data_IF_284101741389
#
_entry.id   IF_284101741389
#
_cell.length_a   1.000
_cell.length_b   1.000
_cell.length_c   1.000
_cell.angle_alpha   90.00
_cell.angle_beta   90.00
_cell.angle_gamma   90.00
#
_symmetry.space_group_name_H-M   'P 1'
#
loop_
_entity.id
_entity.type
_entity.pdbx_description
1 polymer ?
#
# COMPACT_ATOMS: atom_id res chain seq x y z
N UNK A 1 -26.77 -55.14 -80.55
CA UNK A 1 -25.80 -54.43 -81.72
C UNK A 1 -24.75 -54.32 -80.40
N UNK A 2 -23.61 -55.19 -80.16
CA UNK A 2 -21.98 -54.60 -80.80
C UNK A 2 -21.78 -53.18 -80.31
N UNK A 3 -21.04 -53.05 -79.45
CA UNK A 3 -19.17 -53.02 -79.51
C UNK A 3 -18.52 -52.90 -78.36
N UNK A 4 -17.58 -53.50 -77.49
CA UNK A 4 -16.22 -53.49 -77.48
C UNK A 4 -15.87 -52.48 -76.98
N UNK A 5 -14.79 -52.93 -75.70
CA UNK A 5 -13.86 -53.04 -75.31
C UNK A 5 -12.69 -51.68 -75.14
N UNK A 6 -11.93 -51.37 -74.23
CA UNK A 6 -11.02 -51.32 -73.81
C UNK A 6 -10.65 -51.07 -72.57
N UNK A 7 -9.71 -51.89 -71.97
CA UNK A 7 -8.76 -51.90 -70.70
C UNK A 7 -7.79 -50.53 -70.84
N UNK A 8 -7.79 -50.13 -69.67
CA UNK A 8 -6.39 -49.17 -69.44
C UNK A 8 -6.35 -49.36 -67.59
N UNK A 9 -5.37 -50.17 -67.97
CA UNK A 9 -4.35 -50.26 -66.13
C UNK A 9 -4.25 -48.89 -65.96
N UNK A 10 -4.47 -48.41 -65.06
CA UNK A 10 -3.43 -47.12 -64.13
C UNK A 10 -3.44 -47.59 -62.96
N UNK A 11 -2.24 -47.90 -62.53
CA UNK A 11 -1.22 -47.80 -61.13
C UNK A 11 -2.05 -46.79 -60.31
N UNK A 12 -2.39 -47.29 -59.51
CA UNK A 12 -3.24 -46.09 -58.17
C UNK A 12 -1.58 -46.59 -57.40
N UNK A 13 -1.44 -45.38 -57.07
CA UNK A 13 -0.39 -45.31 -55.91
C UNK A 13 -0.99 -44.90 -54.34
N UNK A 14 -1.06 -46.02 -53.35
CA UNK A 14 -1.87 -45.63 -52.20
C UNK A 14 -0.94 -44.61 -51.38
N UNK A 15 -1.45 -43.78 -51.30
CA UNK A 15 -0.72 -42.59 -50.19
C UNK A 15 -1.71 -43.08 -49.03
N UNK A 16 -1.34 -43.80 -47.96
CA UNK A 16 -1.43 -43.83 -46.38
C UNK A 16 -1.34 -42.39 -46.13
N UNK A 17 -1.98 -41.96 -45.47
CA UNK A 17 -2.41 -40.55 -44.87
C UNK A 17 -3.01 -41.59 -43.40
N UNK A 18 -1.71 -41.11 -42.81
CA UNK A 18 -1.91 -41.62 -41.27
C UNK A 18 -2.12 -40.59 -40.53
N UNK A 19 -4.06 -40.45 -40.44
CA UNK A 19 -4.41 -39.51 -39.42
C UNK A 19 -4.21 -39.87 -38.26
N UNK A 20 -2.98 -39.51 -37.30
CA UNK A 20 -2.97 -39.27 -36.16
C UNK A 20 -4.00 -38.55 -35.35
N UNK A 21 -5.30 -38.74 -35.16
CA UNK A 21 -6.28 -37.97 -34.19
C UNK A 21 -5.88 -38.24 -32.76
N UNK A 22 -4.95 -37.61 -32.42
CA UNK A 22 -4.53 -37.34 -30.77
C UNK A 22 -5.85 -36.67 -30.29
N UNK A 23 -6.99 -37.36 -29.97
CA UNK A 23 -8.03 -36.90 -29.36
C UNK A 23 -8.03 -36.73 -27.78
N UNK A 24 -7.42 -35.23 -27.29
CA UNK A 24 -7.07 -34.94 -26.48
C UNK A 24 -8.19 -34.34 -25.35
N UNK A 25 -9.10 -35.39 -24.81
CA UNK A 25 -9.89 -35.59 -23.77
C UNK A 25 -9.50 -34.86 -22.67
N UNK A 26 -9.66 -33.36 -22.63
CA UNK A 26 -8.93 -32.75 -21.80
C UNK A 26 -10.40 -32.75 -20.81
N UNK A 27 -10.95 -33.85 -20.50
CA UNK A 27 -11.64 -33.64 -18.86
C UNK A 27 -11.38 -32.29 -17.83
N UNK A 28 -11.47 -31.32 -18.37
CA UNK A 28 -11.95 -30.22 -17.96
C UNK A 28 -12.93 -30.80 -16.38
N UNK A 29 -11.93 -31.00 -15.27
CA UNK A 29 -13.37 -30.95 -13.92
C UNK A 29 -13.29 -29.65 -13.44
N UNK A 30 -14.48 -28.98 -14.20
CA UNK A 30 -15.11 -28.00 -13.49
C UNK A 30 -15.19 -28.42 -12.09
N UNK A 31 -14.25 -27.81 -11.24
CA UNK A 31 -14.51 -28.34 -9.67
C UNK A 31 -15.26 -27.39 -9.10
N UNK A 32 -16.78 -28.12 -8.99
CA UNK A 32 -17.95 -27.39 -8.14
C UNK A 32 -17.40 -26.12 -7.57
N UNK A 33 -17.77 -24.68 -7.89
CA UNK A 33 -16.96 -24.02 -7.20
C UNK A 33 -18.07 -23.84 -5.87
N UNK A 34 -18.86 -24.67 -5.91
CA UNK A 34 -19.74 -24.52 -4.11
C UNK A 34 -19.34 -25.86 -3.56
N UNK A 35 -18.44 -26.68 -4.19
CA UNK A 35 -17.28 -27.61 -3.03
C UNK A 35 -16.92 -27.45 -2.17
N UNK A 36 -17.37 -27.26 -0.80
CA UNK A 36 -16.31 -26.99 0.50
C UNK A 36 -14.99 -27.63 0.27
N UNK A 37 -14.83 -28.60 -0.56
CA UNK A 37 -13.93 -29.62 -0.37
C UNK A 37 -12.51 -28.99 -1.54
N UNK A 38 -12.87 -28.07 -2.44
CA UNK A 38 -12.10 -27.49 -3.15
C UNK A 38 -11.09 -25.96 -2.80
N UNK A 39 -11.32 -26.13 -1.50
CA UNK A 39 -10.63 -25.23 -0.36
C UNK A 39 -9.44 -25.71 -0.09
N UNK A 40 -8.58 -25.08 -0.33
CA UNK A 40 -7.01 -25.32 0.33
C UNK A 40 -7.44 -24.77 2.15
N UNK A 41 -7.97 -23.70 2.61
CA UNK A 41 -8.26 -23.43 3.75
C UNK A 41 -9.72 -23.21 4.00
N UNK A 42 -10.36 -24.10 5.25
CA UNK A 42 -11.69 -24.09 5.81
C UNK A 42 -11.56 -23.55 7.26
N UNK A 43 -12.34 -22.81 7.72
CA UNK A 43 -12.05 -22.07 9.46
C UNK A 43 -13.59 -21.99 9.90
N UNK A 44 -13.67 -22.90 10.80
CA UNK A 44 -15.26 -22.47 11.53
C UNK A 44 -15.47 -20.96 11.86
N UNK A 45 -16.63 -20.61 11.69
CA UNK A 45 -16.82 -18.89 11.91
C UNK A 45 -18.44 -19.62 13.38
N UNK A 46 -17.54 -18.67 14.37
CA UNK A 46 -18.94 -18.60 15.30
C UNK A 46 -19.38 -17.46 15.08
N UNK A 47 -21.03 -17.24 14.88
CA UNK A 47 -21.64 -15.95 14.87
C UNK A 47 -21.80 -15.59 16.69
N UNK A 48 -22.36 -14.30 15.96
CA UNK A 48 -23.19 -13.74 17.10
C UNK A 48 -24.54 -13.48 17.27
N UNK A 49 -25.54 -14.00 18.09
CA UNK A 49 -26.75 -14.69 18.23
C UNK A 49 -27.30 -13.35 17.78
N UNK A 50 -28.61 -13.91 17.13
CA UNK A 50 -29.94 -12.85 16.80
C UNK A 50 -29.69 -11.59 15.92
N UNK A 51 -28.31 -11.75 14.76
CA UNK A 51 -27.76 -10.87 13.92
C UNK A 51 -27.29 -11.79 12.61
N UNK A 52 -28.57 -11.08 11.97
CA UNK A 52 -28.94 -11.74 10.50
C UNK A 52 -27.85 -11.30 9.15
N UNK A 53 -27.26 -10.21 9.79
CA UNK A 53 -25.71 -9.60 8.75
C UNK A 53 -24.95 -9.04 9.88
N UNK A 54 -23.47 -10.00 9.64
CA UNK A 54 -22.41 -10.24 10.79
C UNK A 54 -20.99 -9.88 9.23
N UNK A 55 -19.99 -9.30 10.40
CA UNK A 55 -19.21 -9.00 9.18
C UNK A 55 -17.84 -10.03 9.88
N UNK A 56 -17.02 -10.58 8.78
CA UNK A 56 -15.57 -10.79 9.01
C UNK A 56 -14.63 -10.33 8.74
N UNK A 57 -13.47 -10.18 9.65
CA UNK A 57 -12.26 -9.63 8.75
C UNK A 57 -11.32 -10.62 8.64
N UNK A 58 -10.92 -10.59 7.63
CA UNK A 58 -10.23 -11.96 6.86
C UNK A 58 -8.96 -11.72 7.34
N UNK A 59 -8.11 -12.94 7.88
CA UNK A 59 -7.31 -13.29 8.65
C UNK A 59 -5.99 -13.81 7.88
N UNK A 60 -4.88 -13.90 8.37
CA UNK A 60 -3.74 -13.59 7.63
C UNK A 60 -3.88 -15.24 7.24
N UNK A 61 -4.25 -16.25 7.85
CA UNK A 61 -4.19 -17.33 7.03
C UNK A 61 -4.79 -17.59 5.97
N UNK A 62 -5.93 -16.93 5.63
CA UNK A 62 -7.07 -16.74 4.83
C UNK A 62 -6.11 -15.89 3.39
N UNK A 63 -5.58 -14.80 3.60
CA UNK A 63 -5.29 -14.28 2.76
C UNK A 63 -3.79 -14.71 2.41
N UNK A 64 -2.99 -15.59 2.72
CA UNK A 64 -2.22 -16.23 2.28
C UNK A 64 -2.39 -17.59 1.75
N UNK A 65 -3.09 -17.95 1.17
CA UNK A 65 -3.89 -19.32 0.48
C UNK A 65 -4.98 -18.48 -0.83
N UNK A 66 -4.96 -17.49 -0.64
CA UNK A 66 -5.84 -16.98 -2.01
C UNK A 66 -4.95 -16.84 -3.55
N UNK A 67 -5.73 -17.74 -4.34
CA UNK A 67 -4.98 -17.56 -5.55
C UNK A 67 -5.82 -16.57 -6.37
N UNK A 68 -6.37 -15.66 -6.11
CA UNK A 68 -7.17 -14.26 -6.77
C UNK A 68 -6.49 -12.98 -6.16
N UNK A 69 -6.36 -12.52 -6.68
CA UNK A 69 -6.06 -10.90 -6.38
C UNK A 69 -7.10 -10.01 -5.79
N UNK A 70 -8.22 -10.43 -6.96
CA UNK A 70 -9.58 -9.48 -6.22
C UNK A 70 -10.22 -10.68 -5.28
N UNK A 71 -9.71 -11.02 -4.45
CA UNK A 71 -10.91 -11.98 -3.76
C UNK A 71 -11.67 -13.26 -3.72
N UNK A 72 -11.49 -13.65 -5.06
CA UNK A 72 -12.47 -14.24 -5.69
C UNK A 72 -12.72 -15.39 -5.22
N UNK A 73 -11.51 -15.96 -4.50
CA UNK A 73 -11.76 -17.25 -4.32
C UNK A 73 -11.55 -17.42 -2.68
N UNK A 74 -13.12 -16.81 -2.00
CA UNK A 74 -12.76 -16.85 -0.62
C UNK A 74 -14.71 -16.99 -0.54
N UNK A 75 -15.33 -17.85 0.02
CA UNK A 75 -16.57 -17.80 0.09
C UNK A 75 -17.18 -18.66 1.92
N UNK A 76 -18.33 -18.45 2.36
CA UNK A 76 -18.60 -18.39 3.57
C UNK A 76 -19.57 -19.71 3.60
N UNK A 77 -19.66 -21.10 3.74
CA UNK A 77 -21.06 -21.53 3.24
C UNK A 77 -21.35 -22.27 4.66
N UNK A 78 -23.01 -22.78 4.78
CA UNK A 78 -23.51 -23.17 5.88
C UNK A 78 -23.38 -24.91 6.10
N UNK A 79 -23.84 -25.09 7.28
CA UNK A 79 -24.28 -26.83 7.48
C UNK A 79 -24.39 -27.44 6.42
N UNK A 80 -24.85 -27.01 5.64
CA UNK A 80 -25.58 -27.93 4.34
C UNK A 80 -24.62 -27.60 3.68
N UNK A 81 -23.71 -26.92 3.53
CA UNK A 81 -22.61 -26.62 2.16
C UNK A 81 -22.87 -25.86 1.32
N UNK A 82 -23.80 -24.24 1.48
CA UNK A 82 -24.65 -24.07 0.50
C UNK A 82 -23.65 -22.76 0.60
N UNK A 83 -22.92 -22.09 -0.14
CA UNK A 83 -22.58 -20.82 -0.22
C UNK A 83 -23.45 -19.44 0.35
N UNK A 84 -23.33 -18.71 1.49
CA UNK A 84 -24.14 -17.59 1.98
C UNK A 84 -24.00 -16.50 0.81
N UNK A 85 -25.07 -15.40 0.67
CA UNK A 85 -24.85 -14.30 0.04
C UNK A 85 -23.98 -13.50 1.09
N UNK A 86 -23.01 -13.05 0.39
CA UNK A 86 -21.65 -11.99 0.83
C UNK A 86 -21.46 -11.06 0.02
N UNK A 87 -20.61 -10.15 0.26
CA UNK A 87 -20.20 -8.41 -0.06
C UNK A 87 -18.46 -8.09 0.51
N UNK A 88 -18.15 -8.00 -0.48
CA UNK A 88 -16.43 -7.67 -0.25
C UNK A 88 -16.32 -5.84 0.37
N UNK A 89 -16.10 -5.55 1.67
CA UNK A 89 -15.37 -3.91 1.95
C UNK A 89 -14.22 -4.10 2.39
N UNK A 90 -13.27 -2.95 2.18
CA UNK A 90 -12.64 -2.69 2.74
C UNK A 90 -13.08 -2.11 4.01
N UNK A 91 -11.82 -2.51 5.12
CA UNK A 91 -11.96 -1.52 6.78
C UNK A 91 -11.61 -0.27 6.21
N UNK A 92 -12.75 0.76 6.17
CA UNK A 92 -11.97 2.21 6.17
C UNK A 92 -11.13 2.77 7.14
N UNK A 93 -10.38 3.16 7.19
CA UNK A 93 -9.47 4.42 7.94
C UNK A 93 -10.42 4.96 8.25
N UNK A 94 -11.04 4.52 9.46
CA UNK A 94 -11.39 5.88 10.47
C UNK A 94 -11.06 7.07 10.20
N UNK A 95 -11.60 7.99 9.58
CA UNK A 95 -10.94 9.39 9.87
C UNK A 95 -10.04 10.07 11.41
N UNK A 96 -9.19 9.71 11.30
CA UNK A 96 -8.45 10.05 12.88
C UNK A 96 -8.87 11.01 12.98
N UNK A 97 -10.03 11.70 14.25
CA UNK A 97 -10.64 12.83 14.81
C UNK A 97 -8.97 13.27 15.35
N UNK A 98 -8.89 14.73 14.79
CA UNK A 98 -7.31 15.60 14.65
C UNK A 98 -7.68 16.14 16.38
N UNK A 99 -7.12 15.60 17.02
CA UNK A 99 -6.84 16.34 18.57
C UNK A 99 -7.04 17.53 18.30
N UNK A 100 -7.61 18.53 19.27
CA UNK A 100 -7.68 20.02 19.01
C UNK A 100 -7.06 20.22 20.59
N UNK A 101 -5.91 21.36 20.26
CA UNK A 101 -5.57 22.08 21.51
C UNK A 101 -5.78 23.04 22.02
N UNK A 102 -6.18 23.80 22.24
CA UNK A 102 -6.23 25.52 22.63
C UNK A 102 -5.76 25.81 23.14
N UNK A 103 -5.04 27.31 22.94
CA UNK A 103 -4.21 27.75 23.51
C UNK A 103 -4.32 29.35 23.37
N UNK A 104 -3.70 30.21 24.83
CA UNK A 104 -3.74 31.35 24.57
C UNK A 104 -3.10 32.43 24.43
N UNK A 105 -3.51 33.53 23.71
CA UNK A 105 -2.33 34.68 23.54
C UNK A 105 -2.19 35.42 24.05
N UNK A 106 -0.97 35.26 24.46
CA UNK A 106 -0.42 36.22 25.57
C UNK A 106 0.55 37.57 25.07
N UNK A 107 -0.10 39.12 24.85
CA UNK A 107 0.17 40.14 23.95
C UNK A 107 2.01 40.53 24.56
N UNK A 108 2.43 40.62 23.55
CA UNK A 108 3.97 40.99 23.47
C UNK A 108 3.76 42.78 23.23
N UNK A 109 4.02 43.65 23.94
CA UNK A 109 3.98 45.11 24.29
C UNK A 109 5.68 45.57 24.03
N UNK A 110 5.44 46.65 22.88
CA UNK A 110 6.70 46.90 22.82
C UNK A 110 6.99 48.78 23.04
N UNK A 111 7.67 49.73 23.35
CA UNK A 111 7.32 50.99 23.51
C UNK A 111 6.91 51.66 21.60
N UNK A 112 6.49 52.85 20.80
CA UNK A 112 6.52 53.35 19.87
C UNK A 112 7.90 53.33 18.62
N UNK A 113 8.59 53.06 19.77
CA UNK A 113 9.86 53.54 18.75
C UNK A 113 10.86 52.06 18.78
N UNK A 114 10.00 50.69 19.23
CA UNK A 114 10.89 49.36 19.43
C UNK A 114 9.85 49.08 17.81
N UNK A 115 11.21 48.51 16.42
CA UNK A 115 10.73 48.01 15.24
C UNK A 115 11.01 46.87 15.37
N UNK A 116 12.05 46.48 16.38
CA UNK A 116 12.83 45.04 16.25
C UNK A 116 12.03 44.11 17.83
N UNK A 117 11.64 42.70 17.42
CA UNK A 117 11.63 41.93 18.25
C UNK A 117 12.98 40.77 18.63
N UNK A 118 14.39 41.93 18.56
CA UNK A 118 15.49 41.02 19.06
C UNK A 118 15.54 41.73 20.33
N UNK A 119 16.24 40.88 21.40
CA UNK A 119 16.12 41.32 23.06
C UNK A 119 15.23 41.10 24.15
N UNK A 120 14.16 40.20 23.60
CA UNK A 120 12.75 40.53 24.35
C UNK A 120 13.16 39.90 25.68
N UNK A 121 13.41 40.34 27.03
CA UNK A 121 13.26 40.15 28.08
C UNK A 121 11.80 39.13 28.79
N UNK A 122 11.41 37.81 28.88
CA UNK A 122 10.54 37.29 29.35
C UNK A 122 10.13 37.45 30.78
N UNK A 123 9.32 38.15 31.62
CA UNK A 123 9.14 37.95 32.92
C UNK A 123 7.67 37.06 33.27
N UNK A 124 7.95 35.97 33.99
CA UNK A 124 6.61 34.93 34.07
C UNK A 124 6.43 35.46 35.26
N UNK A 125 5.66 36.23 35.53
CA UNK A 125 4.97 36.12 37.20
C UNK A 125 3.70 35.21 37.67
N UNK A 126 3.78 34.42 38.49
CA UNK A 126 2.99 33.30 38.72
C UNK A 126 1.89 33.68 39.82
N UNK A 127 0.81 34.47 40.10
CA UNK A 127 -0.11 34.87 40.87
C UNK A 127 -1.43 34.31 40.91
N UNK A 128 -1.58 33.26 41.90
CA UNK A 128 -2.88 32.71 42.75
C UNK A 128 -3.30 31.68 41.45
N UNK A 129 -2.53 31.42 40.46
CA UNK A 129 -3.10 30.15 39.37
C UNK A 129 -3.24 30.63 38.35
N UNK A 130 -2.80 32.22 38.51
CA UNK A 130 -3.31 32.81 36.79
C UNK A 130 -1.08 33.44 36.63
N UNK A 131 -0.96 32.82 35.35
CA UNK A 131 0.35 33.02 34.76
C UNK A 131 0.18 34.48 34.04
N UNK A 132 0.70 35.50 34.61
CA UNK A 132 0.77 36.36 33.59
C UNK A 132 2.18 36.41 33.06
N UNK A 133 2.71 36.58 31.86
CA UNK A 133 3.68 36.62 31.00
C UNK A 133 3.91 38.02 30.80
N UNK A 134 4.43 38.76 31.12
CA UNK A 134 5.00 40.47 30.92
C UNK A 134 6.59 40.13 29.64
N UNK A 135 6.25 40.33 28.81
CA UNK A 135 7.54 40.94 27.86
C UNK A 135 7.61 42.47 28.11
N UNK A 136 8.87 42.41 28.40
CA UNK A 136 9.15 43.77 28.07
C UNK A 136 10.99 43.71 27.35
N UNK A 137 11.20 44.95 26.28
CA UNK A 137 12.48 45.55 25.82
C UNK A 137 13.22 46.02 27.18
N UNK A 138 14.65 45.02 26.69
CA UNK A 138 15.81 45.54 27.53
C UNK A 138 16.07 46.75 27.90
N UNK A 139 15.50 47.96 27.23
CA UNK A 139 15.74 49.40 26.93
C UNK A 139 14.17 50.27 27.41
N UNK A 140 14.51 51.19 28.34
CA UNK A 140 14.10 52.19 29.04
C UNK A 140 12.29 52.30 29.72
N UNK A 141 12.80 52.60 30.93
CA UNK A 141 11.55 53.03 31.93
C UNK A 141 10.32 54.19 30.88
N UNK A 142 9.61 53.49 30.58
CA UNK A 142 9.02 54.50 29.27
C UNK A 142 7.53 53.85 29.98
N UNK A 143 6.95 55.03 30.30
CA UNK A 143 5.15 55.76 30.26
C UNK A 143 4.46 54.25 29.77
N UNK A 144 3.70 54.05 30.82
CA UNK A 144 2.60 53.02 30.61
C UNK A 144 1.55 53.09 29.48
N UNK A 145 1.61 54.34 29.66
CA UNK A 145 0.30 54.71 28.25
C UNK A 145 0.81 54.68 26.87
N UNK A 146 2.10 54.58 26.51
CA UNK A 146 2.25 54.35 25.05
C UNK A 146 3.01 52.61 24.78
N UNK A 147 2.14 52.12 25.26
CA UNK A 147 2.58 50.62 24.50
C UNK A 147 1.72 49.81 23.45
N UNK A 148 2.67 49.58 22.71
CA UNK A 148 2.30 49.19 21.14
C UNK A 148 2.29 47.52 21.13
N UNK A 149 0.58 46.32 21.21
CA UNK A 149 0.82 45.43 20.46
C UNK A 149 1.94 44.86 19.30
N UNK A 150 2.84 44.10 19.38
CA UNK A 150 4.01 44.13 18.61
C UNK A 150 4.12 42.42 17.85
N UNK A 151 2.89 41.63 18.64
CA UNK A 151 2.64 39.94 18.55
C UNK A 151 1.93 39.36 19.57
N UNK A 152 2.36 38.45 19.48
CA UNK A 152 1.50 37.28 20.62
C UNK A 152 2.23 35.85 20.54
N UNK A 153 2.52 35.83 22.14
CA UNK A 153 3.09 34.39 22.25
C UNK A 153 2.05 33.47 23.18
N UNK A 154 2.01 32.29 22.52
CA UNK A 154 1.66 31.17 22.74
C UNK A 154 2.66 30.31 23.33
N UNK A 155 2.12 29.14 24.70
CA UNK A 155 2.33 28.11 24.93
C UNK A 155 2.22 26.56 24.70
N UNK A 156 2.75 26.52 23.99
CA UNK A 156 2.49 24.74 23.19
C UNK A 156 3.59 23.88 23.76
N UNK A 157 4.49 23.94 25.03
CA UNK A 157 5.53 22.99 25.22
C UNK A 157 4.61 21.92 25.92
N UNK A 158 3.41 21.98 25.93
CA UNK A 158 2.32 20.58 26.69
C UNK A 158 1.71 19.74 25.38
N UNK A 159 2.17 20.52 24.33
CA UNK A 159 1.61 19.76 22.93
C UNK A 159 2.72 18.20 22.67
N UNK A 160 1.83 17.16 23.03
CA UNK A 160 3.09 15.94 22.75
C UNK A 160 2.97 15.32 21.35
N UNK A 161 2.15 15.43 20.68
CA UNK A 161 1.34 15.05 19.35
C UNK A 161 1.74 16.49 18.17
N UNK A 162 2.40 15.84 17.36
CA UNK A 162 2.91 16.63 16.27
C UNK A 162 1.53 17.22 15.70
N UNK A 163 1.79 18.66 15.46
CA UNK A 163 0.69 19.54 14.86
C UNK A 163 0.59 19.71 13.18
N UNK A 164 -0.66 19.57 12.53
CA UNK A 164 -0.96 19.43 11.16
C UNK A 164 -1.19 20.86 11.15
N UNK A 165 -2.22 21.39 11.43
CA UNK A 165 -3.00 23.15 11.24
C UNK A 165 -3.20 23.52 12.51
N UNK A 166 -3.05 24.77 12.33
CA UNK A 166 -3.15 26.11 13.35
C UNK A 166 -3.72 27.02 13.04
N UNK A 167 -5.23 27.11 13.71
CA UNK A 167 -6.27 28.08 13.72
C UNK A 167 -6.02 29.00 14.37
N UNK A 168 -5.97 30.55 14.03
CA UNK A 168 -6.03 31.60 15.04
C UNK A 168 -7.19 32.14 15.21
N UNK A 169 -7.43 32.31 16.27
CA UNK A 169 -9.06 33.08 17.11
C UNK A 169 -8.27 34.66 17.01
N UNK A 170 -8.50 35.23 16.20
CA UNK A 170 -8.13 36.32 15.57
C UNK A 170 -9.21 37.48 15.05
N UNK A 171 -9.54 38.70 15.77
CA UNK A 171 -10.51 39.74 15.13
C UNK A 171 -8.92 41.11 14.23
N UNK A 172 -9.89 40.77 13.11
CA UNK A 172 -9.01 41.55 12.04
C UNK A 172 -10.07 42.97 11.44
N UNK A 173 -9.40 44.41 11.14
CA UNK A 173 -10.33 44.93 10.25
C UNK A 173 -10.45 44.90 9.51
N UNK A 174 -11.73 45.06 8.97
CA UNK A 174 -12.44 44.78 7.40
C UNK A 174 -11.85 45.30 6.36
N UNK A 175 -11.42 44.89 5.19
CA UNK A 175 -11.17 45.37 3.83
C UNK A 175 -9.62 45.41 3.88
N UNK A 176 -8.78 45.07 5.05
CA UNK A 176 -7.40 45.13 5.56
C UNK A 176 -7.04 43.81 5.30
N UNK A 177 -6.10 42.99 3.95
CA UNK A 177 -4.83 41.91 4.46
C UNK A 177 -3.57 42.30 5.06
N UNK A 178 -3.49 41.50 6.49
CA UNK A 178 -2.80 40.88 7.16
C UNK A 178 -2.00 39.82 7.24
N UNK A 179 -0.87 40.28 6.95
CA UNK A 179 0.25 38.47 7.00
C UNK A 179 0.77 38.53 8.30
N UNK A 180 0.14 37.43 8.75
CA UNK A 180 0.95 36.63 9.71
C UNK A 180 2.04 36.15 9.45
N UNK A 181 2.98 36.23 10.53
CA UNK A 181 3.97 35.14 10.89
C UNK A 181 4.43 34.53 12.17
N UNK A 182 4.24 32.81 11.53
CA UNK A 182 4.36 31.92 13.11
C UNK A 182 5.83 31.45 12.60
N UNK A 183 6.37 31.49 14.25
CA UNK A 183 7.81 30.94 14.57
C UNK A 183 7.96 30.32 16.09
N UNK A 184 8.51 29.14 15.93
CA UNK A 184 8.59 28.42 17.22
C UNK A 184 10.07 28.61 18.21
N UNK A 185 10.26 28.34 19.22
CA UNK A 185 11.35 28.13 19.52
C UNK A 185 10.84 28.13 21.11
N UNK A 186 12.41 27.22 21.88
CA UNK A 186 12.69 26.14 22.99
C UNK A 186 13.38 27.46 23.60
N UNK A 187 13.86 28.14 23.75
CA UNK A 187 14.71 29.31 24.44
C UNK A 187 14.26 30.81 24.56
N UNK A 188 13.01 31.11 23.47
CA UNK A 188 12.65 32.10 23.21
C UNK A 188 13.89 33.15 22.54
N UNK A 189 14.91 32.59 22.37
CA UNK A 189 15.92 33.47 21.47
C UNK A 189 15.97 32.78 20.29
N UNK A 190 16.09 31.79 19.96
CA UNK A 190 16.55 31.03 18.33
C UNK A 190 14.82 30.97 18.21
N UNK A 191 14.64 31.39 17.15
CA UNK A 191 13.72 31.46 16.51
C UNK A 191 13.08 30.78 15.32
N UNK A 192 12.51 29.73 15.08
CA UNK A 192 12.52 28.93 13.50
C UNK A 192 11.14 29.34 12.64
N UNK A 193 11.44 29.62 11.37
CA UNK A 193 9.76 29.80 10.94
C UNK A 193 8.69 28.50 11.12
N UNK A 194 7.43 28.70 11.24
CA UNK A 194 6.45 27.58 11.24
C UNK A 194 5.85 27.44 10.41
N UNK A 195 5.27 28.71 10.39
CA UNK A 195 4.73 29.11 8.74
C UNK A 195 4.03 31.10 9.03
N UNK A 196 4.15 31.02 7.45
CA UNK A 196 3.22 32.46 6.95
C UNK A 196 1.77 32.17 6.28
N UNK A 197 0.90 33.39 6.62
CA UNK A 197 -0.56 33.53 5.80
C UNK A 197 -0.69 34.91 5.88
N UNK A 198 -1.76 35.08 5.55
CA UNK A 198 -2.32 36.61 4.40
C UNK A 198 -3.62 36.23 5.24
N UNK A 199 -4.25 36.62 6.14
CA UNK A 199 -5.64 36.84 6.33
C UNK A 199 -6.56 37.85 5.96
N UNK A 200 -7.69 37.92 5.16
CA UNK A 200 -8.38 38.77 4.95
C UNK A 200 -9.96 38.60 5.61
N UNK A 201 -10.61 39.90 6.32
CA UNK A 201 -12.01 39.96 6.37
C UNK A 201 -12.92 40.69 5.67
N UNK A 202 -13.81 40.20 4.65
CA UNK A 202 -14.41 40.97 3.54
C UNK A 202 -15.67 41.94 4.46
N UNK A 203 -16.40 41.32 5.61
CA UNK A 203 -17.34 41.88 6.29
C UNK A 203 -17.33 41.46 7.77
N UNK A 204 -18.32 41.78 8.59
CA UNK A 204 -18.13 42.03 10.05
C UNK A 204 -18.51 40.76 10.41
N UNK A 205 -19.47 39.97 9.72
CA UNK A 205 -19.70 38.44 9.49
C UNK A 205 -18.92 37.01 9.26
N UNK A 206 -18.03 37.71 8.23
CA UNK A 206 -17.05 36.76 7.28
C UNK A 206 -15.90 36.63 8.33
N UNK A 207 -15.74 35.46 9.16
CA UNK A 207 -14.55 35.07 9.70
C UNK A 207 -14.07 33.80 8.49
N UNK A 208 -13.44 34.93 7.72
CA UNK A 208 -12.38 34.21 6.84
C UNK A 208 -11.33 32.59 7.43
N UNK A 209 -11.01 32.18 6.61
CA UNK A 209 -10.30 30.99 7.30
C UNK A 209 -9.49 30.84 7.97
N UNK A 210 -9.25 30.91 8.88
CA UNK A 210 -7.75 31.63 9.82
C UNK A 210 -7.08 30.21 10.47
N UNK A 211 -7.63 28.84 9.13
CA UNK A 211 -6.41 27.81 9.72
C UNK A 211 -5.22 27.57 8.77
N UNK A 212 -4.43 27.40 9.13
CA UNK A 212 -3.27 27.09 8.64
C UNK A 212 -2.78 25.74 8.57
N UNK A 213 -2.62 25.22 7.41
CA UNK A 213 -2.41 24.12 7.14
C UNK A 213 -1.02 23.98 7.27
N UNK A 214 0.28 22.77 8.03
CA UNK A 214 1.28 22.86 8.12
C UNK A 214 2.14 22.01 8.14
N UNK A 215 2.94 21.35 7.73
CA UNK A 215 3.74 19.86 7.85
C UNK A 215 3.71 19.47 9.07
N UNK A 216 3.35 18.63 9.21
CA UNK A 216 3.42 17.54 10.75
C UNK A 216 5.06 17.79 11.43
N UNK A 217 4.85 19.06 12.29
CA UNK A 217 5.84 19.47 13.15
C UNK A 217 5.64 19.10 14.84
N UNK A 218 6.93 18.62 15.27
CA UNK A 218 6.84 18.48 16.67
C UNK A 218 6.88 20.25 17.20
N UNK A 219 6.16 20.42 18.15
CA UNK A 219 6.10 21.67 18.65
C UNK A 219 6.24 21.33 20.25
N UNK A 220 6.23 20.02 20.38
CA UNK A 220 6.65 20.07 22.18
C UNK A 220 7.43 20.87 22.86
N UNK A 221 7.37 21.15 23.89
CA UNK A 221 8.94 21.71 24.22
C UNK A 221 9.03 22.97 23.99
N UNK A 222 8.19 23.74 23.20
CA UNK A 222 8.16 25.32 22.19
C UNK A 222 6.94 26.18 22.63
N UNK A 223 7.47 27.18 22.43
CA UNK A 223 6.88 28.57 22.73
C UNK A 223 6.17 29.01 20.74
N UNK A 224 5.35 29.70 20.50
CA UNK A 224 4.72 30.00 19.09
C UNK A 224 5.30 31.34 19.51
N UNK A 225 5.81 32.26 19.04
CA UNK A 225 5.33 33.96 18.62
C UNK A 225 4.59 34.16 17.43
N UNK A 226 3.56 35.16 17.35
CA UNK A 226 2.63 35.04 16.25
C UNK A 226 2.90 36.86 15.70
N UNK A 227 3.42 37.08 14.84
CA UNK A 227 3.46 38.45 14.56
C UNK A 227 3.28 38.89 13.84
N UNK A 228 2.45 40.18 13.55
CA UNK A 228 1.64 40.77 11.98
C UNK A 228 2.37 42.25 11.35
N UNK A 229 2.01 42.22 10.23
CA UNK A 229 2.03 43.19 9.62
C UNK A 229 1.18 43.46 8.50
N UNK A 230 0.73 44.62 8.11
CA UNK A 230 0.19 45.01 7.01
C UNK A 230 0.27 46.10 6.34
N UNK A 231 -0.28 46.54 5.06
CA UNK A 231 0.00 47.66 4.34
C UNK A 231 0.73 49.00 4.67
N UNK A 232 -0.26 49.23 5.66
CA UNK A 232 0.04 50.75 6.60
C UNK A 232 0.57 50.34 7.73
N UNK A 233 1.17 51.34 8.02
CA UNK A 233 2.07 51.28 9.19
C UNK A 233 1.26 51.61 10.75
N UNK A 234 -0.02 51.50 10.54
CA UNK A 234 -0.56 51.52 11.74
C UNK A 234 -1.83 50.37 11.76
N UNK A 235 -1.32 49.43 12.19
CA UNK A 235 -2.14 48.35 12.58
C UNK A 235 -3.13 48.66 13.97
N UNK A 236 -3.89 48.94 13.98
CA UNK A 236 -4.96 49.65 15.04
C UNK A 236 -5.74 48.53 14.79
N UNK A 237 -6.24 47.64 15.67
CA UNK A 237 -7.58 46.48 16.01
C UNK A 237 -7.45 45.31 15.18
N UNK A 238 -6.01 44.95 14.84
CA UNK A 238 -5.98 42.93 15.28
C UNK A 238 -5.10 42.85 16.78
N UNK A 239 -6.43 41.95 17.31
CA UNK A 239 -6.63 41.33 18.42
C UNK A 239 -6.09 39.96 18.45
N UNK A 240 -4.96 38.98 18.88
CA UNK A 240 -5.27 37.73 18.76
C UNK A 240 -5.72 36.86 20.25
N UNK A 241 -6.69 36.12 20.18
CA UNK A 241 -7.18 35.59 21.29
C UNK A 241 -6.34 34.64 21.87
N UNK A 242 -5.75 34.12 20.67
CA UNK A 242 -5.24 32.54 20.96
C UNK A 242 -5.16 31.72 19.38
N UNK A 243 -4.46 30.30 19.65
CA UNK A 243 -5.14 29.43 18.65
C UNK A 243 -5.31 28.10 19.07
N UNK A 244 -6.10 27.48 17.59
CA UNK A 244 -6.66 25.85 18.25
C UNK A 244 -5.33 25.24 17.48
N UNK A 245 -4.99 24.37 17.80
CA UNK A 245 -3.58 23.26 17.17
C UNK A 245 -4.26 22.34 17.02
N UNK A 246 -4.67 22.01 15.44
CA UNK A 246 -4.66 20.36 15.29
C UNK A 246 -3.49 19.65 15.15
N UNK A 247 -3.62 18.76 16.02
CA UNK A 247 -2.69 17.76 16.27
C UNK A 247 -3.03 16.71 15.22
N UNK A 248 -1.90 16.41 14.90
CA UNK A 248 -1.74 14.82 14.05
C UNK A 248 -2.27 13.64 14.69
N UNK A 249 -3.49 13.29 14.28
CA UNK A 249 -3.85 11.98 14.98
C UNK A 249 -2.91 10.63 15.13
N UNK A 250 -2.82 10.00 16.30
CA UNK A 250 -2.54 9.18 16.38
C UNK A 250 -3.83 8.28 15.88
N UNK A 251 -4.00 8.41 14.92
CA UNK A 251 -4.87 7.80 14.33
C UNK A 251 -5.38 6.01 14.47
N UNK A 252 -6.37 5.73 14.59
CA UNK A 252 -6.61 3.93 14.31
C UNK A 252 -5.18 3.79 13.57
N UNK A 253 -4.58 3.61 13.56
CA UNK A 253 -3.36 2.88 12.74
C UNK A 253 -4.04 1.70 11.87
N UNK A 254 -4.66 2.00 10.93
CA UNK A 254 -5.33 0.52 10.31
C UNK A 254 -4.71 -0.65 10.59
N UNK A 255 -5.09 -1.41 11.43
CA UNK A 255 -4.12 -3.04 12.14
C UNK A 255 -4.02 -3.83 10.64
N UNK A 256 -2.81 -3.47 10.38
CA UNK A 256 -2.57 -4.53 9.22
C UNK A 256 -2.44 -6.05 10.00
N UNK A 257 -3.05 -6.69 8.64
CA UNK A 257 -3.12 -8.25 8.88
C UNK A 257 -1.62 -8.75 8.62
N UNK A 258 -0.46 -9.59 9.52
CA UNK A 258 0.69 -9.78 8.93
C UNK A 258 1.05 -11.21 8.80
N UNK A 259 1.87 -11.43 7.98
CA UNK A 259 2.66 -12.76 8.11
C UNK A 259 3.73 -13.09 7.44
N UNK A 260 5.15 -13.77 8.31
CA UNK A 260 5.75 -13.91 8.32
C UNK A 260 6.23 -14.93 6.78
N UNK A 261 7.24 -14.84 6.33
CA UNK A 261 7.76 -15.47 4.94
C UNK A 261 8.90 -16.14 5.83
N UNK A 262 9.13 -17.11 5.27
CA UNK A 262 10.02 -18.01 5.44
C UNK A 262 11.55 -17.57 5.11
N UNK A 263 12.55 -17.81 6.40
CA UNK A 263 13.77 -17.04 5.43
C UNK A 263 14.26 -17.28 4.08
N UNK A 264 14.69 -16.69 3.12
CA UNK A 264 15.13 -16.44 1.79
C UNK A 264 16.48 -17.47 1.78
N UNK A 265 16.47 -18.66 0.59
CA UNK A 265 17.98 -18.63 0.51
C UNK A 265 18.44 -17.21 -0.13
N UNK A 266 19.51 -16.85 0.66
CA UNK A 266 20.79 -15.78 0.23
C UNK A 266 21.79 -16.22 -1.04
N UNK A 267 21.38 -16.13 -2.06
CA UNK A 267 21.60 -15.60 -3.19
C UNK A 267 23.38 -15.33 -3.14
N UNK A 268 22.87 -14.40 -2.90
CA UNK A 268 23.94 -13.16 -2.59
C UNK A 268 23.67 -12.26 -1.28
N UNK A 269 24.91 -11.80 -0.47
CA UNK A 269 24.33 -10.68 0.27
C UNK A 269 23.77 -9.66 -0.29
N UNK A 270 23.67 -9.52 -1.67
CA UNK A 270 23.25 -7.99 -2.14
C UNK A 270 21.78 -8.50 -3.00
N UNK A 271 21.22 -9.56 -3.08
CA UNK A 271 20.50 -10.47 -3.94
C UNK A 271 19.19 -11.96 -2.93
N UNK A 272 18.38 -11.78 -3.18
CA UNK A 272 17.04 -12.62 -2.22
C UNK A 272 15.75 -12.43 -3.07
N UNK A 273 15.00 -13.46 -3.19
CA UNK A 273 14.38 -13.13 -3.88
C UNK A 273 12.80 -14.34 -2.79
N UNK A 274 11.40 -14.53 -3.67
CA UNK A 274 10.81 -15.61 -2.61
C UNK A 274 10.00 -15.34 -3.80
N UNK A 275 9.36 -16.57 -3.82
CA UNK A 275 8.15 -16.97 -4.40
C UNK A 275 7.08 -17.09 -3.38
N UNK A 276 6.00 -16.42 -4.14
CA UNK A 276 4.89 -16.30 -2.93
C UNK A 276 3.89 -17.21 -3.25
N UNK A 277 3.40 -18.18 -2.23
CA UNK A 277 2.27 -19.16 -2.99
C UNK A 277 0.79 -18.04 -3.08
N UNK A 278 0.83 -17.69 -3.26
CA UNK A 278 -0.73 -16.59 -2.81
C UNK A 278 -0.37 -15.54 -3.48
N UNK A 279 -1.74 -14.76 -3.96
CA UNK A 279 -2.16 -13.85 -5.08
C UNK A 279 -2.75 -12.53 -3.82
N UNK A 280 -2.85 -12.76 -2.99
CA UNK A 280 -3.54 -11.22 -2.58
C UNK A 280 -2.38 -10.06 -2.51
N UNK A 281 -3.20 -9.36 -3.02
CA UNK A 281 -2.04 -7.87 -2.94
C UNK A 281 -1.51 -7.56 -1.19
N UNK A 282 -0.19 -7.10 -1.32
CA UNK A 282 0.48 -6.75 -0.35
C UNK A 282 1.00 -5.67 -0.74
N UNK A 283 0.37 -4.85 0.56
CA UNK A 283 0.24 -3.18 1.44
C UNK A 283 1.79 -2.92 1.32
N UNK A 284 2.33 -3.49 2.16
CA UNK A 284 3.51 -3.12 2.59
C UNK A 284 4.59 -4.68 2.61
N UNK A 285 6.15 -4.08 2.81
CA UNK A 285 6.95 -5.06 3.49
C UNK A 285 7.76 -4.71 4.74
N UNK A 286 8.28 -5.47 5.25
CA UNK A 286 8.86 -5.43 6.71
C UNK A 286 10.24 -6.20 6.55
N UNK A 287 11.56 -5.36 6.42
CA UNK A 287 12.65 -6.43 6.62
C UNK A 287 13.51 -6.04 7.38
N UNK A 288 13.84 -6.79 8.55
CA UNK A 288 14.56 -6.67 9.59
C UNK A 288 15.25 -7.51 9.74
N UNK A 289 17.10 -6.88 9.54
CA UNK A 289 17.96 -7.15 9.36
C UNK A 289 18.54 -8.02 10.73
N UNK A 290 19.47 -9.20 10.10
CA UNK A 290 20.13 -9.93 11.43
C UNK A 290 21.39 -9.10 11.58
N UNK A 291 21.43 -8.73 12.90
CA UNK A 291 23.05 -7.78 13.26
C UNK A 291 22.71 -6.70 13.94
N UNK A 292 23.31 -5.91 14.46
CA UNK A 292 22.88 -4.72 15.00
C UNK A 292 23.92 -3.79 14.24
N UNK A 293 23.44 -2.15 14.49
CA UNK A 293 24.33 -1.29 12.98
C UNK A 293 24.40 -1.75 11.73
N UNK A 294 22.98 -2.12 10.97
CA UNK A 294 23.80 -2.50 9.70
C UNK A 294 22.18 -1.27 8.90
N UNK A 295 22.94 -1.17 7.78
CA UNK A 295 22.19 -0.17 6.91
C UNK A 295 22.44 -0.33 5.06
N UNK A 296 21.63 -0.88 4.91
CA UNK A 296 21.19 -0.73 3.27
C UNK A 296 20.45 -0.39 2.61
N UNK A 297 20.77 0.88 1.41
CA UNK A 297 19.88 0.62 0.42
C UNK A 297 19.05 -0.72 0.01
N UNK A 298 18.00 -0.22 -0.56
CA UNK A 298 17.40 -1.84 -0.93
C UNK A 298 16.32 -1.13 -1.92
N UNK A 299 16.20 -1.83 -3.30
CA UNK A 299 15.27 -2.20 -4.52
C UNK A 299 14.34 -3.19 -4.16
N UNK A 300 13.19 -2.92 -4.38
CA UNK A 300 12.07 -4.03 -4.01
C UNK A 300 11.48 -4.06 -5.52
N UNK A 301 11.60 -5.24 -5.89
CA UNK A 301 11.27 -5.85 -7.28
C UNK A 301 10.02 -7.04 -7.16
N UNK A 302 9.35 -7.11 -8.01
CA UNK A 302 8.05 -7.68 -8.57
C UNK A 302 7.56 -8.17 -9.73
N UNK A 303 7.09 -9.49 -9.78
CA UNK A 303 6.57 -9.80 -10.75
C UNK A 303 5.40 -10.71 -10.80
N UNK A 304 4.45 -10.90 -11.77
CA UNK A 304 3.41 -12.35 -11.64
C UNK A 304 3.80 -13.42 -12.12
N UNK A 305 4.70 -13.17 -12.93
CA UNK A 305 4.90 -14.25 -14.01
C UNK A 305 6.65 -14.24 -14.47
N UNK A 306 7.49 -15.20 -14.71
CA UNK A 306 8.26 -15.08 -14.96
C UNK A 306 8.61 -14.91 -16.33
N UNK A 307 7.86 -14.74 -17.28
CA UNK A 307 7.78 -14.09 -18.74
C UNK A 307 7.66 -12.88 -18.93
N UNK A 308 7.68 -12.22 -17.43
CA UNK A 308 7.46 -10.75 -17.44
C UNK A 308 8.37 -9.95 -16.83
N UNK A 309 8.83 -8.49 -17.13
CA UNK A 309 9.85 -8.29 -16.79
C UNK A 309 9.95 -7.48 -15.12
N UNK A 310 10.84 -7.29 -14.09
CA UNK A 310 10.83 -6.91 -12.92
C UNK A 310 10.23 -5.61 -13.15
N UNK A 311 9.55 -5.17 -12.16
CA UNK A 311 8.53 -3.94 -12.19
C UNK A 311 9.45 -3.57 -10.78
N UNK A 312 9.68 -2.30 -10.73
CA UNK A 312 9.78 -1.88 -9.08
C UNK A 312 9.10 -1.64 -8.34
N UNK A 313 8.46 -1.49 -7.18
CA UNK A 313 7.42 -1.74 -6.22
C UNK A 313 7.98 -0.54 -5.04
N UNK A 314 9.44 -0.39 -4.57
CA UNK A 314 9.80 0.32 -3.63
C UNK A 314 11.39 0.44 -4.03
N UNK A 315 11.79 1.77 -3.81
CA UNK A 315 13.19 2.19 -3.29
C UNK A 315 13.61 2.45 -2.06
N UNK A 316 14.12 1.99 -1.18
CA UNK A 316 14.24 2.77 0.21
C UNK A 316 15.14 2.32 0.70
N UNK A 317 16.27 2.66 2.24
CA UNK A 317 17.04 2.01 2.81
C UNK A 317 16.51 1.22 4.29
N UNK A 318 16.85 0.32 4.18
CA UNK A 318 16.47 -0.27 5.07
C UNK A 318 17.75 -0.82 6.64
N UNK A 319 17.50 -0.68 7.66
CA UNK A 319 18.29 -0.07 8.96
C UNK A 319 17.90 -1.01 9.98
N UNK A 320 19.05 -1.25 10.86
CA UNK A 320 18.85 -1.53 12.41
C UNK A 320 20.25 -0.94 12.83
N UNK A 321 19.80 0.48 13.92
CA UNK A 321 20.30 1.01 14.38
C UNK A 321 20.50 0.93 16.02
N UNK A 322 21.78 0.47 16.38
CA UNK A 322 21.60 0.55 18.02
C UNK A 322 22.77 1.86 18.65
N UNK A 323 21.96 2.70 19.22
CA UNK A 323 22.78 3.96 19.53
C UNK A 323 21.99 4.08 21.17
N UNK A 324 23.03 4.15 22.59
CA UNK A 324 22.87 4.75 23.89
C UNK A 324 21.98 3.74 24.09
N UNK A 325 21.97 2.07 24.12
CA UNK A 325 21.24 1.15 24.32
C UNK A 325 19.63 1.15 23.71
N UNK A 326 19.10 1.78 22.67
CA UNK A 326 18.16 2.04 22.47
C UNK A 326 18.03 1.72 20.18
N UNK A 327 17.43 0.48 19.99
CA UNK A 327 17.37 0.09 18.52
C UNK A 327 16.32 0.65 17.79
N UNK A 328 16.87 1.35 16.90
CA UNK A 328 15.77 1.98 15.87
C UNK A 328 15.90 1.04 14.55
N UNK A 329 14.64 0.50 14.30
CA UNK A 329 14.44 -0.13 12.63
C UNK A 329 14.26 0.75 11.35
N UNK A 330 14.38 0.49 10.24
CA UNK A 330 13.22 1.02 9.42
C UNK A 330 11.88 0.59 9.82
N UNK A 331 11.09 1.12 9.45
CA UNK A 331 9.56 1.04 9.37
C UNK A 331 9.21 0.19 8.24
N UNK A 332 7.50 -0.03 8.19
CA UNK A 332 7.28 -1.07 6.89
C UNK A 332 7.45 0.02 5.77
N UNK A 333 7.94 -0.73 4.43
CA UNK A 333 8.21 -0.19 3.42
C UNK A 333 6.93 -0.61 2.48
N UNK A 334 6.27 0.82 1.77
CA UNK A 334 5.28 0.53 1.35
C UNK A 334 5.00 0.21 -0.19
N UNK A 335 4.21 -0.47 -0.62
CA UNK A 335 4.52 -1.26 -1.68
C UNK A 335 3.56 -0.52 -2.63
N UNK A 336 3.79 0.16 -4.30
CA UNK A 336 3.14 0.20 -4.83
C UNK A 336 2.33 -0.90 -5.27
N UNK A 337 0.84 -0.89 -4.98
CA UNK A 337 -0.09 -2.14 -4.78
C UNK A 337 -0.63 -2.52 -6.19
N UNK A 338 0.11 -3.73 -5.90
CA UNK A 338 0.09 -5.44 -7.22
C UNK A 338 0.37 -6.60 -6.79
N UNK A 339 -0.66 -7.42 -7.05
CA UNK A 339 -0.53 -8.59 -6.47
C UNK A 339 0.51 -9.00 -7.31
N UNK A 340 1.55 -9.57 -6.37
CA UNK A 340 3.09 -10.02 -6.82
C UNK A 340 3.06 -11.68 -6.78
N UNK A 341 3.45 -12.61 -7.39
CA UNK A 341 3.93 -13.60 -7.23
C UNK A 341 5.40 -13.90 -6.82
N UNK A 342 6.19 -13.21 -7.21
CA UNK A 342 7.84 -13.14 -6.97
C UNK A 342 8.06 -11.97 -6.90
N UNK A 343 8.45 -11.98 -5.19
CA UNK A 343 9.63 -10.58 -5.18
C UNK A 343 11.05 -10.43 -4.80
N UNK A 344 12.03 -9.71 -5.75
CA UNK A 344 13.31 -9.85 -5.51
C UNK A 344 13.45 -8.40 -4.88
N UNK A 345 14.45 -8.69 -3.63
CA UNK A 345 14.79 -7.46 -3.00
C UNK A 345 16.98 -7.49 -3.51
N UNK A 346 16.89 -6.18 -4.02
CA UNK A 346 18.41 -5.73 -4.73
C UNK A 346 19.19 -5.19 -3.86
N UNK A 347 19.81 -5.55 -2.91
CA UNK A 347 20.72 -4.07 -2.12
C UNK A 347 21.78 -3.46 -3.01
N UNK A 348 22.15 -2.24 -2.53
CA UNK A 348 23.07 -1.09 -3.43
C UNK A 348 24.29 -2.25 -3.21
N UNK A 349 24.86 -2.25 -4.28
CA UNK A 349 26.12 -3.07 -4.36
C UNK A 349 27.54 -2.55 -3.95
N UNK A 350 27.41 -0.73 -3.36
CA UNK A 350 28.02 0.01 -2.65
C UNK A 350 27.97 0.03 -0.98
N UNK A 351 27.62 -0.97 -0.64
CA UNK A 351 27.65 -1.14 0.66
C UNK A 351 27.63 -2.90 0.83
N UNK A 352 28.67 -3.38 1.72
CA UNK A 352 28.21 -4.57 2.23
C UNK A 352 27.21 -5.62 2.06
N UNK A 353 25.61 -5.17 1.85
CA UNK A 353 24.95 -5.84 1.94
C UNK A 353 24.30 -6.51 2.92
N UNK A 354 23.56 -7.37 3.19
CA UNK A 354 23.04 -8.30 4.40
C UNK A 354 23.86 -9.79 4.76
N UNK A 355 24.65 -9.45 5.75
CA UNK A 355 25.66 -10.57 6.07
C UNK A 355 24.83 -11.85 6.86
N UNK A 356 23.40 -11.90 6.46
CA UNK A 356 22.51 -13.12 6.70
C UNK A 356 21.11 -12.46 6.48
N UNK A 357 20.61 -13.66 5.62
CA UNK A 357 18.88 -13.80 5.42
C UNK A 357 17.92 -12.60 6.56
N UNK A 358 17.95 -11.75 5.76
CA UNK A 358 17.08 -11.20 6.90
C UNK A 358 15.39 -11.72 6.96
N UNK A 359 15.11 -10.97 8.23
CA UNK A 359 13.51 -11.59 8.28
C UNK A 359 12.55 -10.55 7.56
N UNK A 360 11.71 -11.57 6.72
CA UNK A 360 10.71 -10.86 6.36
C UNK A 360 9.36 -11.05 6.67
N UNK A 361 8.49 -9.85 6.78
CA UNK A 361 7.39 -9.79 7.10
C UNK A 361 6.02 -9.09 6.12
N UNK A 362 5.65 -9.80 5.52
CA UNK A 362 4.38 -9.28 4.47
C UNK A 362 3.08 -8.64 5.36
N UNK A 363 2.50 -7.19 4.78
CA UNK A 363 1.75 -6.85 5.89
C UNK A 363 0.67 -7.01 4.45
N UNK A 364 -0.80 -6.88 5.12
CA UNK A 364 -1.62 -6.79 3.82
C UNK A 364 -2.72 -5.87 4.91
N UNK A 365 -3.24 -4.70 3.83
CA UNK A 365 -4.73 -3.87 4.22
C UNK A 365 -5.57 -4.68 4.82
N UNK A 366 -6.07 -4.50 5.38
CA UNK A 366 -7.28 -5.09 5.89
C UNK A 366 -8.32 -5.58 5.33
N UNK A 367 -8.97 -5.92 5.15
CA UNK A 367 -10.25 -6.60 4.21
C UNK A 367 -11.31 -7.03 5.12
N UNK A 368 -12.70 -7.14 4.94
CA UNK A 368 -13.47 -7.55 5.62
C UNK A 368 -15.08 -8.84 4.63
N UNK A 369 -15.14 -9.06 5.19
CA UNK A 369 -16.85 -9.79 4.41
C UNK A 369 -18.03 -9.29 5.32
N UNK A 370 -18.57 -9.22 4.60
CA UNK A 370 -20.26 -8.98 5.38
C UNK A 370 -20.92 -10.00 4.62
N UNK A 371 -21.32 -10.74 5.36
CA UNK A 371 -22.47 -11.71 4.50
C UNK A 371 -24.12 -12.01 5.54
N UNK A 372 -24.84 -12.60 5.32
CA UNK A 372 -25.91 -13.02 5.01
C UNK A 372 -26.08 -14.62 6.23
N UNK A 373 -26.10 -14.30 7.63
CA UNK A 373 -26.19 -15.75 8.15
C UNK A 373 -27.52 -16.65 7.87
N UNK A 374 -27.22 -17.58 6.51
CA UNK A 374 -28.65 -17.98 5.98
C UNK A 374 -28.32 -19.42 6.31
N UNK A 375 -29.51 -19.91 6.65
CA UNK A 375 -29.21 -21.31 7.13
C UNK A 375 -29.19 -21.91 8.58
N UNK A 376 -28.86 -23.09 8.51
CA UNK A 376 -27.93 -23.76 9.57
C UNK A 376 -26.80 -23.53 9.83
N UNK A 377 -26.19 -23.57 11.08
CA UNK A 377 -24.80 -23.79 11.76
C UNK A 377 -24.53 -25.15 11.25
N UNK A 378 -23.09 -25.36 11.51
CA UNK A 378 -21.47 -24.34 11.39
C UNK A 378 -21.47 -23.61 10.28
N UNK A 379 -21.14 -22.65 10.33
CA UNK A 379 -20.92 -21.91 9.46
C UNK A 379 -19.30 -21.89 9.18
N UNK A 380 -18.96 -21.79 8.03
CA UNK A 380 -17.44 -21.98 7.64
C UNK A 380 -16.78 -21.16 6.45
N UNK A 381 -15.95 -20.27 6.94
CA UNK A 381 -14.73 -19.48 5.75
C UNK A 381 -13.78 -20.80 5.23
N UNK A 382 -14.06 -20.41 3.97
CA UNK A 382 -13.07 -21.41 2.68
C UNK A 382 -12.58 -20.59 1.82
N UNK A 383 -11.35 -20.57 1.96
CA UNK A 383 -10.32 -19.77 0.82
C UNK A 383 -9.21 -20.61 0.56
N UNK A 384 -8.68 -19.84 -1.12
CA UNK A 384 -7.64 -20.91 -1.43
C UNK A 384 -8.11 -21.44 -2.55
N UNK A 385 -9.59 -21.76 -3.31
CA UNK A 385 -9.45 -22.33 -4.55
C UNK A 385 -9.17 -21.62 -5.61
N UNK A 386 -8.95 -22.07 -6.73
CA UNK A 386 -7.71 -22.03 -8.43
C UNK A 386 -9.50 -21.40 -8.96
N UNK A 387 -9.23 -20.17 -9.93
CA UNK A 387 -10.04 -19.90 -10.96
C UNK A 387 -11.52 -20.05 -10.89
N UNK A 388 -11.82 -19.30 -9.22
CA UNK A 388 -13.17 -18.86 -9.18
C UNK A 388 -13.42 -17.40 -9.84
N UNK A 389 -14.54 -17.24 -10.28
CA UNK A 389 -15.45 -16.07 -10.74
C UNK A 389 -15.93 -15.43 -9.12
N UNK A 390 -15.95 -14.16 -9.14
CA UNK A 390 -16.35 -13.47 -8.13
C UNK A 390 -17.70 -14.11 -7.62
N UNK A 391 -18.06 -14.01 -5.87
CA UNK A 391 -19.54 -14.01 -5.59
C UNK A 391 -19.84 -13.16 -4.72
N UNK A 392 -19.25 -12.12 -4.85
CA UNK A 392 -19.72 -10.61 -3.97
C UNK A 392 -20.90 -9.98 -4.71
N UNK A 393 -21.95 -9.49 -4.13
CA UNK A 393 -22.86 -8.74 -4.00
C UNK A 393 -22.24 -7.23 -3.83
N UNK A 394 -22.96 -6.83 -4.80
CA UNK A 394 -22.70 -5.09 -4.01
C UNK A 394 -23.11 -4.55 -2.77
N UNK A 395 -22.73 -3.88 -2.01
CA UNK A 395 -23.38 -3.82 -0.12
C UNK A 395 -24.97 -3.02 -0.12
N UNK A 396 -25.38 -2.49 -1.35
CA UNK A 396 -26.34 -1.93 -1.39
C UNK A 396 -27.78 -3.01 -1.49
N UNK A 397 -26.75 -4.03 -2.35
CA UNK A 397 -27.63 -5.42 -2.63
C UNK A 397 -28.13 -6.14 -1.36
N UNK A 398 -26.91 -5.83 -0.62
CA UNK A 398 -27.29 -7.19 0.45
C UNK A 398 -27.52 -6.31 2.05
N UNK A 399 -27.57 -5.26 1.96
CA UNK A 399 -27.97 -4.45 3.21
C UNK A 399 -28.93 -3.14 2.48
N UNK A 400 -30.28 -3.25 2.29
CA UNK A 400 -31.47 -2.10 1.56
C UNK A 400 -31.16 -0.80 2.72
N UNK A 401 -31.12 0.07 2.19
CA UNK A 401 -30.53 1.46 2.71
C UNK A 401 -29.51 1.67 2.96
N UNK A 402 -28.12 0.91 2.35
CA UNK A 402 -27.12 1.36 3.03
C UNK A 402 -26.83 2.60 2.93
N UNK A 403 -25.34 2.86 4.00
CA UNK A 403 -25.03 4.56 4.07
C UNK A 403 -23.07 3.97 4.20
N UNK A 404 -22.16 4.64 3.59
CA UNK A 404 -21.25 3.88 3.49
C UNK A 404 -20.54 4.42 5.07
N UNK A 405 -20.20 3.35 5.50
CA UNK A 405 -19.53 2.79 7.02
C UNK A 405 -20.77 2.17 7.93
N UNK A 406 -21.93 1.95 7.30
CA UNK A 406 -22.56 1.60 8.31
C UNK A 406 -22.15 -0.55 8.29
N UNK A 407 -21.74 -1.28 7.60
CA UNK A 407 -20.94 -1.99 7.50
C UNK A 407 -19.86 -2.61 8.94
N UNK A 408 -19.19 -1.18 9.34
CA UNK A 408 -18.21 -1.62 10.04
C UNK A 408 -19.25 -1.32 11.61
N UNK A 409 -20.48 -1.42 12.17
CA UNK A 409 -21.09 -0.79 13.17
C UNK A 409 -21.91 -2.55 13.06
N UNK A 410 -21.55 -3.31 12.08
CA UNK A 410 -22.24 -4.74 12.04
C UNK A 410 -21.05 -5.60 13.15
N UNK A 411 -22.05 -6.33 14.01
CA UNK A 411 -21.83 -7.51 15.14
C UNK A 411 -20.48 -8.05 14.04
N UNK A 412 -19.33 -8.28 14.71
CA UNK A 412 -18.04 -9.16 14.12
C UNK A 412 -17.82 -11.02 14.96
N UNK A 413 -17.74 -11.59 13.48
CA UNK A 413 -17.94 -12.57 13.78
C UNK A 413 -16.14 -13.24 14.53
N UNK A 414 -16.29 -14.20 15.78
CA UNK A 414 -14.84 -15.22 15.67
C UNK A 414 -14.88 -16.41 15.05
N UNK A 415 -13.33 -16.52 14.89
CA UNK A 415 -13.12 -17.12 13.69
C UNK A 415 -12.23 -18.38 14.56
N UNK A 416 -12.38 -19.70 14.97
CA UNK A 416 -12.02 -20.46 15.91
C UNK A 416 -10.69 -21.11 14.68
N UNK A 417 -9.68 -19.88 14.92
CA UNK A 417 -8.45 -19.76 14.26
C UNK A 417 -8.07 -20.72 16.15
N UNK A 418 -7.51 -22.29 15.97
CA UNK A 418 -6.67 -22.87 16.74
C UNK A 418 -5.57 -21.49 17.37
N UNK A 419 -5.05 -21.53 18.68
CA UNK A 419 -3.75 -21.10 19.03
C UNK A 419 -2.54 -21.10 18.03
N UNK A 420 -2.75 -21.15 16.62
CA UNK A 420 -1.71 -20.82 15.64
C UNK A 420 -0.89 -19.53 16.09
N UNK A 421 0.39 -19.69 16.14
CA UNK A 421 1.03 -18.94 16.36
C UNK A 421 1.79 -17.62 14.85
N UNK A 422 2.38 -16.88 14.98
CA UNK A 422 2.71 -16.25 13.53
C UNK A 422 2.30 -17.35 12.59
N UNK A 423 1.42 -16.57 11.57
CA UNK A 423 1.73 -17.49 10.36
C UNK A 423 3.14 -16.89 9.55
N UNK A 424 3.79 -18.23 9.21
CA UNK A 424 4.53 -18.45 8.80
C UNK A 424 4.61 -18.98 7.03
N UNK A 425 4.62 -18.44 6.16
CA UNK A 425 4.13 -18.47 4.61
C UNK A 425 5.89 -19.62 4.13
N UNK A 426 5.38 -20.29 3.74
CA UNK A 426 7.04 -21.43 2.67
C UNK A 426 6.81 -20.49 1.63
N UNK A 427 8.07 -20.16 1.37
CA UNK A 427 8.65 -19.34 0.29
C UNK A 427 9.21 -19.84 -0.26
N UNK A 428 9.14 -20.54 -1.49
CA UNK A 428 10.11 -20.90 -2.63
C UNK A 428 11.59 -20.19 -2.92
N UNK A 429 12.39 -21.00 -2.81
CA UNK A 429 13.46 -20.05 -3.76
C UNK A 429 13.10 -19.98 -5.47
N UNK A 430 12.87 -18.61 -5.84
CA UNK A 430 12.88 -18.73 -7.37
C UNK A 430 14.34 -19.39 -8.40
N UNK A 431 13.69 -20.81 -8.45
CA UNK A 431 14.58 -21.37 -9.43
C UNK A 431 14.58 -20.81 -10.89
N UNK A 432 15.69 -20.48 -11.31
CA UNK A 432 15.78 -20.39 -12.89
C UNK A 432 15.88 -21.54 -13.61
N UNK A 433 15.14 -22.65 -13.37
CA UNK A 433 15.10 -23.83 -14.23
C UNK A 433 13.65 -23.27 -14.94
N UNK A 434 14.08 -23.15 -16.48
CA UNK A 434 13.12 -23.56 -17.80
C UNK A 434 12.30 -24.01 -17.34
N UNK A 435 10.49 -23.49 -17.67
CA UNK A 435 9.72 -24.82 -17.14
C UNK A 435 9.49 -25.93 -18.10
N UNK A 436 9.44 -27.30 -17.88
CA UNK A 436 9.61 -27.96 -18.77
C UNK A 436 8.07 -28.08 -19.92
N UNK A 437 7.51 -27.49 -20.00
CA UNK A 437 6.62 -26.95 -21.16
C UNK A 437 7.58 -25.92 -22.47
N UNK A 438 8.24 -25.21 -21.73
CA UNK A 438 9.11 -24.53 -23.00
C UNK A 438 10.17 -25.46 -23.51
N UNK A 439 10.57 -26.85 -22.88
CA UNK A 439 11.68 -27.34 -23.27
C UNK A 439 11.32 -28.34 -24.60
N UNK A 440 9.86 -28.70 -23.98
CA UNK A 440 8.90 -29.80 -24.81
C UNK A 440 8.36 -28.55 -26.11
N UNK A 441 7.92 -27.94 -25.90
CA UNK A 441 8.03 -27.16 -27.26
C UNK A 441 9.66 -26.97 -28.69
N UNK A 442 10.49 -26.31 -27.61
CA UNK A 442 11.71 -26.03 -28.07
C UNK A 442 12.02 -27.55 -28.79
N UNK A 443 11.69 -28.69 -28.03
CA UNK A 443 11.92 -30.32 -28.60
C UNK A 443 11.45 -30.38 -29.73
N UNK A 444 9.77 -29.78 -29.93
CA UNK A 444 9.42 -29.96 -30.96
C UNK A 444 9.43 -29.19 -32.28
N UNK A 445 9.68 -27.48 -31.83
CA UNK A 445 10.50 -26.69 -32.85
C UNK A 445 11.60 -27.25 -33.49
N UNK A 446 12.44 -27.99 -32.93
CA UNK A 446 13.54 -28.31 -33.13
C UNK A 446 13.82 -29.90 -34.50
N UNK A 447 13.10 -30.39 -33.48
CA UNK A 447 12.02 -31.68 -34.59
C UNK A 447 11.50 -31.58 -35.81
N UNK A 448 10.95 -30.38 -35.89
CA UNK A 448 10.04 -30.04 -37.16
C UNK A 448 11.37 -29.00 -38.16
N UNK A 449 11.90 -28.32 -37.66
CA UNK A 449 12.84 -27.99 -38.25
C UNK A 449 14.00 -29.05 -39.04
N UNK A 450 14.41 -29.77 -38.30
CA UNK A 450 14.97 -31.08 -38.77
C UNK A 450 14.14 -32.19 -39.58
N UNK A 451 12.72 -32.40 -39.66
CA UNK A 451 12.19 -32.69 -40.73
C UNK A 451 11.62 -31.85 -41.75
N UNK A 452 11.72 -31.00 -41.64
CA UNK A 452 11.76 -30.09 -43.33
C UNK A 452 13.50 -30.10 -43.50
N UNK A 453 14.38 -29.91 -43.03
CA UNK A 453 15.65 -30.03 -43.80
C UNK A 453 15.64 -31.22 -44.25
N UNK A 454 15.33 -32.21 -43.56
CA UNK A 454 15.80 -33.61 -44.25
C UNK A 454 14.54 -33.75 -45.62
N UNK A 455 13.73 -33.47 -45.16
CA UNK A 455 12.53 -33.44 -46.80
C UNK A 455 13.02 -32.44 -47.95
N UNK A 456 13.72 -31.16 -47.96
CA UNK A 456 14.35 -30.70 -48.69
C UNK A 456 15.47 -31.25 -48.61
N UNK A 457 16.13 -31.39 -48.10
CA UNK A 457 17.71 -32.14 -48.54
C UNK A 457 17.14 -33.98 -49.58
N UNK A 458 15.83 -34.45 -49.18
CA UNK A 458 15.58 -35.55 -50.33
C UNK A 458 15.46 -34.59 -51.24
N UNK A 459 14.62 -33.66 -51.46
CA UNK A 459 14.26 -33.42 -52.72
C UNK A 459 15.19 -32.61 -53.15
N UNK A 460 16.18 -32.45 -53.15
CA UNK A 460 17.27 -31.67 -53.80
C UNK A 460 18.05 -33.20 -54.73
N UNK A 461 18.29 -34.12 -52.92
CA UNK A 461 18.85 -35.55 -53.98
C UNK A 461 17.95 -36.07 -55.36
N UNK A 462 16.78 -35.82 -55.18
CA UNK A 462 16.15 -36.31 -56.14
C UNK A 462 16.00 -35.37 -57.76
N UNK A 463 16.11 -33.83 -57.60
CA UNK A 463 16.18 -33.16 -58.48
C UNK A 463 17.46 -33.35 -59.00
N UNK A 464 18.87 -34.21 -58.57
CA UNK A 464 20.27 -34.36 -59.10
C UNK A 464 20.21 -35.48 -59.78
N UNK A 465 19.08 -36.38 -59.31
CA UNK A 465 19.15 -37.99 -60.12
C UNK A 465 18.40 -37.42 -61.58
N UNK A 466 17.68 -36.44 -61.76
CA UNK A 466 16.31 -36.68 -62.91
C UNK A 466 17.57 -35.47 -63.72
N UNK A 467 18.67 -35.22 -63.35
CA UNK A 467 19.41 -33.77 -64.23
C UNK A 467 20.39 -34.65 -64.77
N UNK A 468 20.00 -36.04 -64.45
CA UNK A 468 21.74 -36.91 -65.05
C UNK A 468 21.19 -38.37 -66.44
N UNK A 469 20.02 -37.22 -66.45
CA UNK A 469 19.15 -39.18 -67.56
C UNK A 469 18.68 -38.36 -68.84
N UNK A 470 19.21 -36.86 -68.94
CA UNK A 470 18.81 -36.98 -71.08
C UNK A 470 19.57 -37.60 -71.20
N UNK A 471 19.24 -37.98 -72.75
CA UNK A 471 19.85 -38.78 -73.67
C UNK A 471 20.50 -37.26 -74.35
N UNK A 472 21.72 -37.59 -74.51
CA UNK A 472 22.56 -36.55 -75.83
C UNK A 472 21.79 -37.03 -77.07
N UNK A 473 20.70 -36.77 -77.77
CA UNK A 473 20.19 -36.69 -79.12
C UNK A 473 21.23 -36.06 -79.59
N UNK A 474 21.62 -37.07 -80.93
CA UNK A 474 22.62 -36.94 -81.71
C UNK A 474 22.75 -35.87 -83.38
N UNK A 475 22.68 -35.06 -83.48
CA UNK A 475 22.77 -33.94 -84.57
C UNK A 475 23.79 -34.60 -85.41
N UNK A 476 23.97 -35.66 -86.11
CA UNK A 476 24.62 -35.84 -87.79
C UNK A 476 24.18 -35.67 -89.03
N UNK A 477 24.57 -34.98 -90.09
CA UNK A 477 24.47 -34.66 -90.90
C UNK A 477 23.33 -33.04 -90.96
#
# INVERSE_FOLDING_TARGET
MTHKLRRFQRLASASFLVTISVTFSTALCAADANSLKSYALRLPITLVPDAPLQRLQLPAQALVQLQSSGYNDVRIFNAQGQPVPMALSRVASTPAERGQVKLTAFPILGGESTTALDGLQLRIEERQGQRLVQLSTATGTENAAAQKVLGALLDAREVKTPVVAIALDVDLPTSQPITFNLQASKDLKNWRQVADTVLFKTDAASLGTSTIEVPAQDLSGHYLRVTWAGGNSQLAGVTLRGATLATAVTGSVMTRVVAALAPPALVSPHEFSFNLPFAAPIAALRIDPVGSNTLVPVRVLGRNDRSQPWATLADTVVYKLTADGKTQNSGPIELIRAATREIKIEADKKTPGFAAAPVVTVLFDPVQLVFLANGAGPFTLAAGAANLSSAYLPLPSLMPGYQSGQENKLPSVTLESGDAGPVIVASGAVSDRMPTRSLVLWGVLIAGALALGAMAWALMKQSSRDAKTLPADNVGK
#
